data_IF_673095330875
#
_entry.id   IF_673095330875
#
_cell.length_a   1.000
_cell.length_b   1.000
_cell.length_c   1.000
_cell.angle_alpha   90.00
_cell.angle_beta   90.00
_cell.angle_gamma   90.00
#
_symmetry.space_group_name_H-M   'P 1'
#
loop_
_entity.id
_entity.type
_entity.pdbx_description
1 polymer ?
#
# COMPACT_ATOMS: atom_id res chain seq x y z
N UNK A 1 0.09 39.80 -1.32
CA UNK A 1 0.52 39.61 0.08
C UNK A 1 -0.82 38.80 0.60
N UNK A 2 -1.14 37.18 0.47
CA UNK A 2 -2.12 36.56 0.77
C UNK A 2 -1.93 36.59 2.46
N UNK A 3 -2.47 37.19 3.49
CA UNK A 3 -2.58 36.54 4.93
C UNK A 3 -2.93 35.18 5.18
N UNK A 4 -2.30 34.38 5.44
CA UNK A 4 -2.65 33.12 5.84
C UNK A 4 -3.23 33.57 7.26
N UNK A 5 -4.42 33.85 7.42
CA UNK A 5 -4.96 33.58 8.60
C UNK A 5 -5.10 31.91 9.08
N UNK A 6 -4.19 31.52 9.94
CA UNK A 6 -4.51 30.47 10.59
C UNK A 6 -5.77 30.35 11.54
N UNK A 7 -6.82 29.76 10.64
CA UNK A 7 -7.40 29.59 11.71
C UNK A 7 -7.18 27.86 12.33
N UNK A 8 -7.04 28.61 13.78
CA UNK A 8 -7.24 27.82 14.84
C UNK A 8 -8.78 27.15 14.76
N UNK A 9 -9.10 25.61 14.52
CA UNK A 9 -9.65 25.10 14.46
C UNK A 9 -10.31 24.69 15.87
N UNK A 10 -11.07 25.10 16.06
CA UNK A 10 -11.90 24.98 17.41
C UNK A 10 -12.29 23.22 17.70
N UNK A 11 -11.97 22.60 16.64
CA UNK A 11 -11.83 20.99 16.62
C UNK A 11 -10.85 20.23 15.94
N UNK A 12 -10.92 18.73 16.11
CA UNK A 12 -9.62 18.19 15.68
C UNK A 12 -9.75 18.31 14.30
N UNK A 13 -8.77 18.28 14.06
CA UNK A 13 -8.76 17.64 11.79
C UNK A 13 -9.03 16.49 11.86
N UNK A 14 -9.58 16.04 10.64
CA UNK A 14 -9.86 14.64 10.55
C UNK A 14 -8.62 14.51 9.49
N UNK A 15 -8.16 12.93 9.70
CA UNK A 15 -7.47 12.15 8.63
C UNK A 15 -8.58 11.52 7.70
N UNK A 16 -9.31 11.63 6.69
CA UNK A 16 -9.88 10.49 5.75
C UNK A 16 -8.97 9.84 5.40
N UNK A 17 -8.96 8.15 5.23
CA UNK A 17 -8.37 7.30 4.61
C UNK A 17 -9.46 6.72 3.17
N UNK A 18 -9.17 6.77 2.29
CA UNK A 18 -9.67 5.96 1.08
C UNK A 18 -8.54 5.15 0.69
N UNK A 19 -8.88 3.65 0.15
CA UNK A 19 -8.11 3.14 -0.53
C UNK A 19 -9.06 1.84 -0.50
N UNK A 20 -8.13 0.62 -0.92
CA UNK A 20 -8.47 -0.86 -0.95
C UNK A 20 -8.29 -1.76 0.21
N UNK A 21 -8.26 -2.85 0.33
CA UNK A 21 -8.37 -3.71 1.62
C UNK A 21 -6.79 -4.06 2.68
N UNK A 22 -5.74 -3.51 1.68
CA UNK A 22 -4.39 -2.83 2.69
C UNK A 22 -5.09 -2.25 3.68
N UNK A 23 -5.75 -1.20 3.89
CA UNK A 23 -5.82 0.54 4.88
C UNK A 23 -7.32 -0.32 5.45
N UNK A 24 -8.05 -0.75 4.90
CA UNK A 24 -9.66 -0.85 4.97
C UNK A 24 -10.06 -1.75 6.51
N UNK A 25 -11.15 -1.31 7.24
CA UNK A 25 -11.52 -1.91 8.53
C UNK A 25 -12.00 -3.04 8.17
N UNK A 26 -11.95 -4.51 8.73
CA UNK A 26 -12.55 -6.00 8.84
C UNK A 26 -13.58 -5.35 9.93
N UNK A 27 -14.34 -7.06 9.31
CA UNK A 27 -14.87 -7.29 10.63
C UNK A 27 -14.55 -7.88 11.46
N UNK A 28 -14.31 -7.88 12.49
CA UNK A 28 -13.89 -8.43 13.96
C UNK A 28 -14.70 -9.50 14.63
N UNK A 29 -16.03 -9.25 14.27
CA UNK A 29 -17.21 -10.06 15.29
C UNK A 29 -16.61 -11.47 14.22
N UNK A 30 -16.03 -12.16 13.32
CA UNK A 30 -15.71 -13.63 12.93
C UNK A 30 -14.48 -14.02 13.76
N UNK A 31 -14.14 -12.97 13.99
CA UNK A 31 -12.27 -13.22 14.99
C UNK A 31 -11.22 -12.71 14.51
N UNK A 32 -11.48 -12.85 13.21
CA UNK A 32 -10.18 -12.55 11.65
C UNK A 32 -9.23 -11.81 12.87
N UNK A 33 -8.00 -12.13 12.49
CA UNK A 33 -6.70 -12.04 12.61
C UNK A 33 -6.81 -10.79 11.70
N UNK A 34 -6.82 -10.63 10.49
CA UNK A 34 -6.88 -9.48 9.50
C UNK A 34 -7.29 -8.40 9.96
N UNK A 35 -6.19 -7.71 9.46
CA UNK A 35 -6.05 -5.66 9.90
C UNK A 35 -5.89 -5.41 9.16
N UNK A 36 -6.69 -3.70 8.05
CA UNK A 36 -5.85 -3.15 7.28
C UNK A 36 -4.73 -2.04 8.38
N UNK A 37 -4.16 -1.52 7.78
CA UNK A 37 -2.93 -0.45 8.67
C UNK A 37 -4.07 0.74 9.05
N UNK A 38 -4.87 1.31 7.47
CA UNK A 38 -5.66 2.53 8.52
C UNK A 38 -6.15 2.33 9.46
N UNK A 39 -6.46 0.96 10.29
CA UNK A 39 -7.26 0.62 11.39
C UNK A 39 -6.67 0.90 12.59
N UNK A 40 -4.99 1.02 12.37
CA UNK A 40 -4.09 1.22 13.73
C UNK A 40 -3.66 2.50 13.79
N UNK A 41 -3.70 3.31 12.59
CA UNK A 41 -3.37 4.71 12.41
C UNK A 41 -4.00 5.63 13.65
N UNK A 42 -5.06 5.75 14.07
CA UNK A 42 -5.70 6.59 14.97
C UNK A 42 -4.34 6.15 16.21
N UNK A 43 -4.27 5.29 17.04
CA UNK A 43 -2.97 4.55 17.98
C UNK A 43 -1.77 5.76 18.14
N UNK A 44 -1.34 6.50 16.71
CA UNK A 44 -0.22 7.30 16.54
C UNK A 44 -0.45 9.06 16.32
N UNK A 45 -1.78 8.62 16.82
CA UNK A 45 -2.18 9.97 16.72
C UNK A 45 -3.00 10.41 17.86
N UNK A 46 -2.83 11.91 18.40
CA UNK A 46 -3.88 12.36 19.86
C UNK A 46 -5.04 12.55 19.30
N UNK A 47 -5.99 11.45 19.89
CA UNK A 47 -7.37 12.31 19.59
C UNK A 47 -8.33 13.34 19.71
N UNK A 48 -7.21 14.49 20.88
CA UNK A 48 -8.06 15.33 20.94
C UNK A 48 -7.35 16.54 20.05
N UNK A 49 -6.67 16.36 18.70
CA UNK A 49 -6.34 17.38 17.50
C UNK A 49 -6.34 16.18 16.23
N UNK A 50 -6.12 14.89 15.98
CA UNK A 50 -6.36 14.46 14.85
C UNK A 50 -7.41 13.00 14.93
N UNK A 51 -8.61 13.64 14.41
CA UNK A 51 -9.49 11.88 14.36
C UNK A 51 -9.25 10.99 13.05
N UNK A 52 -8.65 10.04 12.87
CA UNK A 52 -8.54 8.87 12.06
C UNK A 52 -10.09 8.51 11.57
N UNK A 53 -10.85 8.36 9.94
CA UNK A 53 -11.97 7.96 9.87
C UNK A 53 -11.67 7.64 8.35
N UNK A 54 -11.44 5.78 8.74
CA UNK A 54 -10.98 5.27 7.42
C UNK A 54 -12.46 4.85 6.84
N UNK A 55 -12.60 5.21 5.52
CA UNK A 55 -13.36 5.00 4.44
C UNK A 55 -12.39 3.86 3.31
N UNK A 56 -11.45 3.19 3.46
CA UNK A 56 -11.26 2.45 2.32
C UNK A 56 -12.02 0.52 2.52
N UNK A 57 -11.93 0.17 1.65
CA UNK A 57 -12.92 -0.89 0.85
C UNK A 57 -12.14 -1.84 0.25
N UNK A 58 -12.10 -2.72 1.25
CA UNK A 58 -11.95 -4.30 0.52
C UNK A 58 -11.96 -4.57 -0.75
N UNK A 59 -10.68 -4.42 -1.81
CA UNK A 59 -11.37 -4.82 -3.19
C UNK A 59 -11.61 -3.53 -4.06
N UNK A 60 -11.64 -2.38 -3.88
CA UNK A 60 -11.87 -1.63 -4.64
C UNK A 60 -10.80 -0.77 -5.28
N UNK A 61 -10.69 -0.30 -6.43
CA UNK A 61 -9.52 0.13 -7.03
C UNK A 61 -10.23 1.51 -6.94
N UNK A 62 -9.27 2.77 -7.44
CA UNK A 62 -9.56 3.76 -7.88
C UNK A 62 -10.60 4.76 -8.41
N UNK A 63 -11.12 3.29 -9.51
CA UNK A 63 -12.20 3.59 -10.45
C UNK A 63 -13.15 3.50 -9.42
N UNK A 64 -13.47 1.89 -8.73
CA UNK A 64 -14.37 1.36 -8.43
C UNK A 64 -15.36 2.36 -7.16
N UNK A 65 -14.26 2.57 -6.34
CA UNK A 65 -14.58 3.70 -5.06
C UNK A 65 -15.21 4.93 -6.23
N UNK A 66 -14.97 5.23 -6.87
CA UNK A 66 -15.72 6.33 -7.77
C UNK A 66 -17.73 5.44 -7.78
N UNK A 67 -17.31 4.83 -8.72
CA UNK A 67 -18.26 4.57 -9.65
C UNK A 67 -19.44 4.04 -8.57
N UNK A 68 -19.06 3.50 -7.26
CA UNK A 68 -19.57 2.94 -6.36
C UNK A 68 -20.37 4.17 -5.52
N UNK A 69 -19.89 5.62 -6.23
CA UNK A 69 -20.74 6.36 -4.87
C UNK A 69 -19.99 6.53 -3.90
N UNK A 70 -18.84 5.69 -3.41
CA UNK A 70 -18.13 6.00 -2.17
C UNK A 70 -17.35 7.26 -1.35
N UNK A 71 -16.65 7.97 -2.75
CA UNK A 71 -16.37 9.26 -3.03
C UNK A 71 -16.88 10.21 -2.83
N UNK A 72 -18.35 10.14 -3.40
CA UNK A 72 -19.16 11.41 -2.88
C UNK A 72 -19.53 11.41 -1.29
N UNK A 73 -19.46 10.26 -0.74
CA UNK A 73 -19.75 10.45 0.56
C UNK A 73 -18.87 10.58 1.33
N UNK A 74 -17.81 10.45 0.88
CA UNK A 74 -16.56 10.99 1.88
C UNK A 74 -16.08 12.27 1.90
N UNK A 75 -15.93 12.82 0.26
CA UNK A 75 -16.16 14.22 -0.38
C UNK A 75 -17.05 15.16 0.59
N UNK A 76 -18.31 14.79 0.79
CA UNK A 76 -19.31 15.15 1.59
C UNK A 76 -18.93 15.59 2.78
N UNK A 77 -18.50 14.57 3.67
CA UNK A 77 -17.73 15.01 4.95
C UNK A 77 -16.84 16.02 5.26
N UNK A 78 -15.87 15.97 4.09
CA UNK A 78 -14.61 16.98 4.41
C UNK A 78 -14.78 18.53 4.80
N UNK A 79 -14.24 19.14 5.50
CA UNK A 79 -14.41 20.65 5.88
C UNK A 79 -12.41 20.90 5.29
N UNK A 80 -12.78 22.46 5.54
CA UNK A 80 -11.48 22.57 5.46
C UNK A 80 -10.44 22.67 6.23
N UNK A 81 -9.43 22.41 6.02
CA UNK A 81 -8.33 21.86 7.07
C UNK A 81 -8.09 20.35 7.04
N UNK A 82 -9.00 19.53 6.79
CA UNK A 82 -8.82 17.80 7.42
C UNK A 82 -8.11 17.43 6.00
N UNK A 83 -7.47 16.13 6.29
CA UNK A 83 -6.48 15.59 5.38
C UNK A 83 -7.33 14.51 4.71
N UNK A 84 -6.91 14.11 3.33
CA UNK A 84 -7.33 12.96 3.11
C UNK A 84 -5.69 12.38 2.20
N UNK A 85 -5.99 10.89 3.04
CA UNK A 85 -5.20 10.10 2.27
C UNK A 85 -5.70 8.93 1.30
N UNK A 86 -4.91 9.16 0.24
CA UNK A 86 -5.20 8.32 -1.40
C UNK A 86 -4.00 7.51 -1.64
N UNK A 87 -4.70 6.15 -1.28
CA UNK A 87 -4.09 5.02 -1.50
C UNK A 87 -4.75 4.10 -2.07
N UNK A 88 -4.15 3.98 -3.77
CA UNK A 88 -4.87 2.64 -4.47
C UNK A 88 -3.87 2.18 -5.56
N UNK A 89 -3.96 1.16 -5.95
CA UNK A 89 -2.77 0.00 -7.14
C UNK A 89 -3.32 -1.37 -7.18
N UNK A 90 -3.58 -2.28 -5.70
CA UNK A 90 -3.51 -3.12 -5.69
C UNK A 90 -4.94 -3.35 -6.60
N UNK A 91 -5.69 -3.55 -6.59
CA UNK A 91 -7.18 -3.72 -7.61
C UNK A 91 -7.36 -2.91 -8.60
N UNK A 92 -6.94 -1.55 -9.11
CA UNK A 92 -6.38 -1.35 -10.13
C UNK A 92 -5.88 -1.76 -11.15
N UNK A 93 -4.43 -2.66 -11.14
CA UNK A 93 -3.89 -4.05 -11.75
C UNK A 93 -4.47 -4.89 -12.08
N UNK A 94 -5.97 -5.33 -11.18
CA UNK A 94 -6.35 -6.31 -12.28
C UNK A 94 -7.56 -6.60 -13.42
N UNK A 95 -7.54 -7.55 -14.18
CA UNK A 95 -8.35 -7.21 -15.71
C UNK A 95 -9.47 -7.52 -15.44
N UNK A 96 -10.31 -7.14 -14.68
CA UNK A 96 -11.58 -7.31 -14.48
C UNK A 96 -11.72 -5.49 -14.84
N UNK A 97 -12.92 -5.30 -15.88
CA UNK A 97 -13.46 -4.21 -16.19
C UNK A 97 -13.56 -3.22 -15.27
N UNK A 98 -14.92 -3.86 -14.00
CA UNK A 98 -15.49 -2.94 -13.23
C UNK A 98 -14.37 -2.49 -12.16
N UNK A 99 -12.71 -2.72 -12.17
CA UNK A 99 -11.94 -2.05 -11.30
C UNK A 99 -10.68 -1.87 -11.79
N UNK A 100 -10.46 -2.12 -13.21
CA UNK A 100 -8.95 -2.11 -14.10
C UNK A 100 -9.16 -0.67 -14.66
N UNK A 101 -7.66 0.04 -14.03
CA UNK A 101 -7.46 0.96 -14.50
C UNK A 101 -5.92 1.05 -15.11
N UNK A 102 -5.21 2.14 -16.32
CA UNK A 102 -4.18 2.03 -16.86
C UNK A 102 -3.62 3.16 -16.12
N UNK A 103 -2.03 2.78 -15.50
CA UNK A 103 -1.19 4.22 -15.01
C UNK A 103 -0.85 4.53 -16.43
N UNK A 104 -0.60 6.05 -16.05
CA UNK A 104 -0.34 7.02 -17.51
C UNK A 104 -1.57 7.03 -18.14
N UNK A 105 -3.20 7.32 -17.96
CA UNK A 105 -4.31 7.78 -18.82
C UNK A 105 -5.19 7.65 -17.54
N UNK A 106 -6.10 6.45 -17.00
CA UNK A 106 -6.90 6.25 -16.09
C UNK A 106 -6.91 6.39 -14.45
N UNK A 107 -5.66 5.53 -14.33
CA UNK A 107 -5.49 5.50 -12.95
C UNK A 107 -5.01 6.93 -12.26
N UNK A 108 -4.08 7.83 -13.38
CA UNK A 108 -3.40 8.88 -12.91
C UNK A 108 -4.85 10.03 -12.65
N UNK A 109 -5.57 9.62 -13.92
CA UNK A 109 -6.82 10.78 -13.89
C UNK A 109 -7.56 10.83 -12.54
N UNK A 110 -7.85 9.19 -11.87
CA UNK A 110 -8.48 9.42 -10.92
C UNK A 110 -7.86 9.59 -9.79
N UNK A 111 -6.31 9.31 -9.58
CA UNK A 111 -5.82 9.92 -7.80
C UNK A 111 -5.78 11.78 -8.52
N UNK A 112 -5.49 12.00 -9.55
CA UNK A 112 -5.44 13.79 -10.13
C UNK A 112 -7.08 14.36 -9.17
N UNK A 113 -8.17 12.85 -9.66
CA UNK A 113 -9.84 13.88 -8.76
C UNK A 113 -9.77 13.55 -7.86
N UNK A 114 -8.94 13.30 -7.21
CA UNK A 114 -9.55 12.73 -5.71
C UNK A 114 -8.45 14.25 -4.79
N UNK A 115 -7.49 14.26 -5.72
CA UNK A 115 -6.64 15.65 -5.18
C UNK A 115 -7.30 16.84 -5.59
N UNK A 116 -7.91 17.23 -6.66
CA UNK A 116 -8.71 18.48 -7.07
C UNK A 116 -9.66 18.58 -6.29
N UNK A 117 -10.46 17.40 -6.40
CA UNK A 117 -11.60 17.44 -5.74
C UNK A 117 -11.88 17.68 -3.82
N UNK A 118 -10.69 17.11 -3.57
CA UNK A 118 -10.37 17.06 -1.80
C UNK A 118 -9.87 18.84 -1.45
N UNK A 119 -9.09 19.78 -2.29
CA UNK A 119 -8.61 20.58 -2.64
C UNK A 119 -10.07 21.95 -2.59
N UNK A 120 -11.09 21.38 -3.52
CA UNK A 120 -12.46 21.91 -3.60
C UNK A 120 -13.10 22.33 -2.44
N UNK A 121 -13.03 21.16 -1.48
CA UNK A 121 -13.57 21.33 -0.22
C UNK A 121 -12.83 22.42 0.92
N UNK A 122 -11.50 22.18 0.45
CA UNK A 122 -10.71 23.33 1.48
C UNK A 122 -9.93 21.84 2.32
N UNK A 123 -9.90 20.32 1.71
CA UNK A 123 -9.11 19.90 2.23
C UNK A 123 -7.82 19.78 1.84
N UNK A 124 -6.59 18.38 2.37
CA UNK A 124 -5.31 18.64 1.90
C UNK A 124 -5.21 17.23 2.13
N UNK A 125 -4.74 17.34 0.45
CA UNK A 125 -4.63 15.59 0.00
C UNK A 125 -3.06 14.91 0.03
N UNK A 126 -3.38 13.83 0.63
CA UNK A 126 -2.05 13.00 0.70
C UNK A 126 -1.71 12.22 -0.15
N UNK A 127 -1.22 11.83 -1.39
CA UNK A 127 -1.33 10.72 -2.36
C UNK A 127 -0.28 9.68 -1.61
N UNK A 128 -0.38 8.58 -1.52
CA UNK A 128 0.69 7.09 -1.10
C UNK A 128 0.56 6.45 -2.26
N UNK A 129 1.42 5.62 -2.83
CA UNK A 129 1.28 4.77 -3.29
C UNK A 129 0.72 3.58 -3.13
N UNK A 130 0.76 1.60 -3.49
CA UNK A 130 0.39 0.64 -3.00
C UNK A 130 1.45 0.37 -2.06
N UNK A 131 1.41 -0.04 -1.00
CA UNK A 131 1.98 -0.35 0.51
C UNK A 131 2.78 -1.83 -0.36
N UNK A 132 3.48 -2.30 -0.36
CA UNK A 132 4.44 -3.83 -0.82
C UNK A 132 3.45 -5.23 -0.61
N UNK A 133 3.69 -5.82 -1.86
CA UNK A 133 3.60 -7.48 -1.05
C UNK A 133 4.62 -7.72 -0.97
N UNK A 134 4.35 -8.68 -0.32
CA UNK A 134 5.71 -9.84 0.14
C UNK A 134 5.78 -10.95 -0.81
N UNK A 135 6.38 -10.19 -1.85
CA UNK A 135 6.67 -11.31 -3.23
C UNK A 135 7.82 -11.54 -3.26
N UNK A 136 8.27 -12.55 -2.86
CA UNK A 136 9.65 -12.63 -2.55
C UNK A 136 9.53 -14.33 -3.97
N UNK A 137 10.96 -14.08 -4.62
CA UNK A 137 11.41 -14.93 -5.38
C UNK A 137 12.86 -15.55 -5.75
N UNK A 138 13.26 -16.43 -6.00
CA UNK A 138 14.60 -16.96 -6.21
C UNK A 138 15.69 -16.06 -6.84
N UNK A 139 16.41 -15.24 -6.50
CA UNK A 139 17.53 -14.85 -7.42
C UNK A 139 17.56 -15.44 -8.63
N UNK A 140 17.64 -14.93 -9.48
CA UNK A 140 18.37 -15.10 -10.83
C UNK A 140 19.88 -15.16 -10.96
N UNK A 141 20.87 -16.76 -11.20
CA UNK A 141 21.84 -16.30 -11.05
C UNK A 141 21.88 -14.67 -12.28
N UNK A 142 23.10 -14.09 -11.41
CA UNK A 142 24.16 -12.51 -12.36
C UNK A 142 24.58 -13.42 -13.60
N UNK A 143 24.92 -12.56 -14.39
CA UNK A 143 25.26 -12.52 -15.72
C UNK A 143 26.84 -13.13 -15.50
N UNK A 144 27.38 -12.73 -14.24
CA UNK A 144 28.54 -12.68 -13.93
C UNK A 144 28.43 -14.20 -13.23
N UNK A 145 27.87 -15.00 -13.29
CA UNK A 145 27.82 -16.21 -12.39
C UNK A 145 27.74 -17.42 -13.62
N UNK A 146 27.89 -17.03 -14.87
CA UNK A 146 27.68 -17.92 -15.82
C UNK A 146 29.13 -17.94 -16.93
N UNK A 147 30.32 -17.48 -16.25
CA UNK A 147 31.86 -18.09 -16.18
C UNK A 147 31.92 -19.34 -16.85
N UNK A 148 32.01 -19.74 -18.13
CA UNK A 148 32.18 -20.82 -18.44
C UNK A 148 31.53 -21.60 -19.95
N UNK A 149 30.36 -21.07 -20.31
CA UNK A 149 30.15 -21.07 -22.17
C UNK A 149 30.64 -19.89 -22.88
N UNK A 150 31.25 -20.30 -24.38
CA UNK A 150 31.69 -19.13 -25.11
C UNK A 150 30.12 -18.33 -25.80
N UNK A 151 30.13 -17.29 -25.55
CA UNK A 151 30.06 -16.03 -26.22
C UNK A 151 29.30 -16.31 -27.97
N UNK A 152 28.44 -17.38 -28.48
CA UNK A 152 28.30 -17.30 -29.84
C UNK A 152 27.51 -18.60 -30.13
N UNK A 153 26.74 -19.37 -29.11
CA UNK A 153 26.12 -20.58 -29.54
C UNK A 153 24.52 -19.52 -30.09
N UNK A 154 23.86 -19.50 -31.39
CA UNK A 154 22.25 -19.08 -31.28
C UNK A 154 21.50 -20.41 -30.54
N UNK A 155 20.50 -18.91 -29.42
CA UNK A 155 19.68 -20.01 -29.50
C UNK A 155 18.35 -20.25 -29.87
N UNK A 156 18.72 -22.14 -29.92
CA UNK A 156 18.24 -22.86 -30.45
C UNK A 156 16.54 -22.36 -29.77
N UNK A 157 15.65 -22.00 -30.50
CA UNK A 157 14.14 -22.39 -29.96
C UNK A 157 13.52 -23.73 -29.51
N UNK A 158 13.93 -24.80 -29.39
CA UNK A 158 13.70 -25.78 -29.28
C UNK A 158 14.19 -26.15 -27.61
N UNK A 159 15.21 -25.41 -27.07
CA UNK A 159 16.00 -25.27 -26.03
C UNK A 159 14.64 -24.54 -25.13
N UNK A 160 14.11 -24.24 -25.39
CA UNK A 160 12.91 -22.98 -24.76
C UNK A 160 12.11 -23.82 -24.39
N UNK A 161 11.53 -24.60 -24.98
CA UNK A 161 10.53 -25.79 -24.78
C UNK A 161 10.13 -26.52 -23.60
N UNK A 162 11.75 -27.41 -23.39
CA UNK A 162 12.54 -28.02 -22.68
C UNK A 162 12.84 -28.13 -21.21
N UNK A 163 12.79 -27.20 -20.98
CA UNK A 163 13.33 -26.74 -19.64
C UNK A 163 12.25 -27.18 -18.66
N UNK A 164 12.07 -28.62 -18.68
CA UNK A 164 11.68 -29.35 -17.14
C UNK A 164 12.96 -28.55 -16.18
N UNK A 165 11.90 -28.63 -15.29
CA UNK A 165 12.82 -28.31 -13.46
C UNK A 165 13.21 -28.88 -13.34
N UNK A 166 14.45 -28.15 -13.39
CA UNK A 166 15.96 -29.00 -12.98
C UNK A 166 15.74 -29.41 -11.28
N UNK A 167 16.10 -30.78 -11.09
CA UNK A 167 15.82 -31.04 -9.81
C UNK A 167 17.33 -30.35 -8.65
N UNK A 168 17.55 -29.04 -9.10
CA UNK A 168 18.61 -28.73 -8.15
C UNK A 168 17.79 -29.00 -7.10
N UNK A 169 18.59 -28.98 -6.02
CA UNK A 169 18.02 -29.04 -4.34
C UNK A 169 17.41 -27.26 -4.25
N UNK A 170 16.15 -27.36 -3.98
CA UNK A 170 16.14 -26.03 -3.19
C UNK A 170 16.84 -25.27 -2.40
N UNK A 171 16.75 -24.25 -2.63
CA UNK A 171 18.07 -23.44 -1.48
C UNK A 171 17.29 -23.48 -0.16
N UNK A 172 18.19 -23.51 0.70
CA UNK A 172 18.01 -23.55 2.16
C UNK A 172 16.67 -22.18 2.32
N UNK A 173 15.85 -22.85 2.93
CA UNK A 173 14.87 -21.60 3.13
C UNK A 173 15.11 -20.21 3.15
N UNK A 174 14.87 -19.39 2.34
CA UNK A 174 15.32 -18.05 2.36
C UNK A 174 16.52 -17.56 1.63
N UNK A 175 17.57 -18.35 1.55
CA UNK A 175 19.24 -18.26 0.44
C UNK A 175 18.51 -17.89 -0.64
N UNK A 176 19.24 -16.90 -1.21
CA UNK A 176 19.06 -16.18 -2.23
C UNK A 176 17.68 -16.02 -2.98
N UNK A 177 16.57 -15.63 -2.06
CA UNK A 177 15.64 -14.86 -2.14
C UNK A 177 15.76 -13.19 -1.93
N UNK A 178 14.99 -12.47 -3.25
CA UNK A 178 14.84 -11.25 -3.07
C UNK A 178 13.68 -11.26 -3.17
N UNK A 179 13.03 -9.50 -2.74
CA UNK A 179 12.01 -8.86 -2.81
C UNK A 179 11.09 -8.43 -4.44
N UNK A 180 10.67 -8.95 -4.89
CA UNK A 180 10.07 -7.93 -6.04
C UNK A 180 8.92 -7.39 -5.74
N UNK A 181 8.96 -5.73 -6.65
CA UNK A 181 8.14 -5.37 -6.58
C UNK A 181 6.88 -6.16 -7.72
N UNK A 182 5.48 -6.06 -6.98
CA UNK A 182 4.48 -6.42 -8.42
C UNK A 182 3.41 -5.37 -8.56
N UNK A 183 3.49 -4.01 -8.72
CA UNK A 183 2.32 -2.99 -8.90
C UNK A 183 3.75 -2.26 -10.09
N UNK A 184 4.57 -2.43 -10.14
CA UNK A 184 5.21 -1.55 -11.54
C UNK A 184 5.07 -0.15 -11.43
N UNK A 185 4.37 0.23 -13.09
CA UNK A 185 3.75 1.53 -12.90
C UNK A 185 2.56 2.15 -12.06
N UNK A 186 2.12 1.51 -11.30
CA UNK A 186 0.99 1.53 -10.29
C UNK A 186 1.57 2.05 -8.70
N UNK A 187 3.10 1.53 -8.87
CA UNK A 187 3.28 2.27 -7.80
C UNK A 187 4.57 3.55 -7.87
N UNK A 188 4.64 3.99 -9.49
CA UNK A 188 5.25 5.09 -9.33
C UNK A 188 4.47 5.79 -9.85
N UNK A 189 3.39 6.00 -10.47
CA UNK A 189 2.17 7.19 -10.78
C UNK A 189 1.39 7.65 -10.08
N UNK A 190 1.72 7.73 -8.66
CA UNK A 190 0.51 8.23 -7.44
C UNK A 190 1.61 9.32 -7.39
N UNK A 191 3.34 9.20 -7.54
CA UNK A 191 4.50 10.06 -7.26
C UNK A 191 4.20 10.77 -8.22
N UNK A 192 4.21 10.44 -9.41
CA UNK A 192 4.22 11.70 -10.70
C UNK A 192 3.27 12.57 -10.62
N UNK A 193 1.76 11.82 -10.26
CA UNK A 193 0.84 12.71 -10.29
C UNK A 193 0.66 14.01 -8.67
N UNK A 194 1.28 13.17 -7.89
CA UNK A 194 1.41 13.91 -6.43
C UNK A 194 2.17 15.54 -6.97
N UNK A 195 3.38 14.88 -7.91
CA UNK A 195 4.19 15.82 -7.92
C UNK A 195 3.37 17.29 -8.83
N UNK A 196 3.06 16.68 -10.02
CA UNK A 196 2.11 17.23 -11.04
C UNK A 196 1.33 18.08 -9.97
N UNK A 197 0.50 17.67 -9.52
CA UNK A 197 -0.43 18.29 -8.41
C UNK A 197 0.01 19.16 -7.64
N UNK A 198 1.29 19.60 -7.37
CA UNK A 198 1.86 19.75 -5.68
C UNK A 198 1.16 19.45 -4.38
N UNK A 199 0.69 18.04 -4.90
CA UNK A 199 0.03 17.52 -3.40
C UNK A 199 1.48 16.51 -2.77
N UNK A 200 0.91 16.46 -1.26
CA UNK A 200 2.35 15.87 -0.73
C UNK A 200 2.16 14.06 -0.95
N UNK A 201 3.39 13.56 -0.93
CA UNK A 201 3.75 12.37 -1.09
C UNK A 201 3.68 11.47 -0.01
N UNK A 202 3.38 10.43 0.56
CA UNK A 202 4.36 9.42 0.95
C UNK A 202 4.45 8.01 0.30
N UNK A 203 5.47 7.69 0.20
CA UNK A 203 6.19 6.32 -0.65
C UNK A 203 5.92 4.98 0.12
N UNK A 204 4.23 5.30 0.62
CA UNK A 204 4.21 3.81 1.04
C UNK A 204 4.92 2.11 0.55
N UNK A 205 5.02 2.25 -0.86
CA UNK A 205 5.74 1.20 -1.57
C UNK A 205 6.71 1.11 -0.96
N UNK A 206 8.12 1.70 -1.33
CA UNK A 206 9.48 2.05 -0.64
C UNK A 206 9.21 1.66 1.17
N UNK A 207 9.21 2.57 2.05
CA UNK A 207 8.51 1.67 3.08
C UNK A 207 8.81 0.85 3.67
N UNK A 208 7.15 0.00 2.99
CA UNK A 208 7.06 -1.53 3.32
C UNK A 208 7.94 -2.56 2.46
N UNK A 209 8.55 -1.98 1.61
CA UNK A 209 9.62 -2.80 0.94
C UNK A 209 10.91 -3.00 1.73
N UNK A 210 10.93 -1.90 2.37
CA UNK A 210 12.53 -1.79 3.19
C UNK A 210 12.22 -2.51 4.73
N UNK A 211 10.83 -2.87 5.16
CA UNK A 211 10.41 -3.32 5.95
C UNK A 211 10.24 -4.53 5.88
N UNK A 212 10.14 -5.52 4.92
CA UNK A 212 10.10 -6.57 4.44
C UNK A 212 11.37 -7.46 4.30
N UNK A 213 12.56 -6.70 3.27
CA UNK A 213 13.48 -6.98 3.57
C UNK A 213 14.46 -6.75 4.78
N UNK A 214 14.21 -5.81 5.06
CA UNK A 214 14.61 -5.88 6.46
C UNK A 214 14.62 -6.97 7.42
N UNK A 215 13.62 -7.67 7.59
CA UNK A 215 12.88 -9.15 7.90
C UNK A 215 13.32 -10.23 7.38
N UNK A 216 13.28 -9.99 5.92
CA UNK A 216 14.10 -11.38 5.42
C UNK A 216 12.86 -12.21 5.14
N UNK A 217 13.02 -12.79 4.16
CA UNK A 217 11.86 -13.83 3.61
C UNK A 217 11.11 -14.67 4.62
N UNK A 218 11.29 -14.86 6.00
CA UNK A 218 11.01 -16.03 6.65
C UNK A 218 10.64 -14.66 7.66
N UNK A 219 11.27 -14.02 8.09
CA UNK A 219 10.87 -12.54 8.93
C UNK A 219 9.64 -12.13 8.49
N UNK A 220 9.50 -11.46 7.66
CA UNK A 220 8.09 -11.00 7.16
C UNK A 220 6.62 -11.60 7.39
N UNK A 221 6.59 -12.89 6.97
CA UNK A 221 5.62 -13.54 6.99
C UNK A 221 5.10 -13.16 8.24
N UNK A 222 5.53 -12.69 9.65
CA UNK A 222 4.92 -12.29 11.02
C UNK A 222 4.28 -11.24 10.51
N UNK A 223 4.35 -10.42 9.70
CA UNK A 223 3.44 -9.14 9.23
C UNK A 223 2.06 -9.26 9.03
N UNK A 224 2.04 -10.81 7.99
CA UNK A 224 0.91 -10.96 7.03
C UNK A 224 0.01 -12.03 7.22
N UNK A 225 -0.69 -12.28 6.40
CA UNK A 225 -1.78 -13.40 7.36
C UNK A 225 -1.71 -14.83 6.58
N UNK A 226 -0.19 -15.05 7.42
CA UNK A 226 0.63 -16.43 7.70
C UNK A 226 0.56 -17.58 8.65
N UNK A 227 -0.21 -17.99 8.62
CA UNK A 227 -0.61 -18.72 9.63
C UNK A 227 -0.57 -20.38 9.18
N UNK A 228 -0.24 -21.60 10.15
CA UNK A 228 -0.70 -23.05 9.92
C UNK A 228 -2.21 -23.44 10.29
N UNK A 229 -2.13 -24.32 9.74
CA UNK A 229 -3.52 -25.43 10.27
C UNK A 229 -3.58 -25.38 11.42
N UNK A 230 -5.04 -24.98 12.36
CA UNK A 230 -4.72 -24.81 13.96
C UNK A 230 -4.53 -23.71 14.38
N UNK A 231 -3.46 -22.91 13.77
CA UNK A 231 -2.62 -22.00 14.63
C UNK A 231 -3.72 -20.69 15.09
N UNK A 232 -4.66 -20.36 14.35
CA UNK A 232 -5.72 -19.53 14.99
C UNK A 232 -6.90 -20.15 14.53
N UNK A 233 -7.80 -19.58 15.64
CA UNK A 233 -9.45 -20.35 15.71
C UNK A 233 -10.08 -19.77 14.35
N UNK A 234 -10.10 -18.47 13.77
CA UNK A 234 -10.86 -18.02 13.14
C UNK A 234 -10.53 -18.37 11.36
N UNK A 235 -9.26 -19.78 11.44
CA UNK A 235 -8.38 -20.06 10.22
C UNK A 235 -7.94 -21.29 10.66
N UNK A 236 -8.78 -22.27 10.72
CA UNK A 236 -8.60 -23.87 11.00
C UNK A 236 -7.63 -24.46 9.97
N UNK A 237 -8.04 -23.95 8.89
CA UNK A 237 -7.02 -24.51 7.42
C UNK A 237 -5.57 -24.04 7.27
N UNK A 238 -5.72 -22.63 7.94
CA UNK A 238 -4.08 -21.87 7.98
C UNK A 238 -4.52 -20.87 6.56
N UNK A 239 -3.72 -19.83 6.23
CA UNK A 239 -4.14 -19.00 5.80
C UNK A 239 -2.40 -18.51 4.96
N UNK A 240 -2.11 -18.74 3.36
CA UNK A 240 -0.34 -18.14 3.41
C UNK A 240 -1.30 -17.07 2.38
N UNK A 241 -1.21 -15.55 3.12
CA UNK A 241 -1.17 -14.55 2.27
C UNK A 241 -0.01 -13.46 2.35
N UNK A 242 0.07 -13.11 1.14
CA UNK A 242 1.44 -12.04 1.07
C UNK A 242 0.70 -10.31 0.98
N UNK A 243 -0.51 -10.62 1.38
CA UNK A 243 -0.93 -8.99 0.54
C UNK A 243 -1.59 -8.31 1.66
N UNK A 244 -2.30 -9.62 2.50
CA UNK A 244 -2.97 -8.61 3.63
C UNK A 244 -2.07 -8.62 5.06
N UNK A 245 -2.42 -8.07 5.75
CA UNK A 245 -1.65 -7.91 7.15
C UNK A 245 -2.36 -8.72 8.12
N UNK A 246 -1.68 -8.94 9.10
CA UNK A 246 -2.22 -9.42 10.68
C UNK A 246 -2.50 -8.15 11.34
N UNK A 247 -2.81 -8.01 12.60
CA UNK A 247 -2.83 -7.34 13.89
C UNK A 247 -1.57 -6.61 13.72
N UNK A 248 -0.39 -7.42 14.29
CA UNK A 248 0.55 -7.19 14.24
C UNK A 248 1.62 -6.05 13.20
N UNK A 249 1.14 -6.38 12.35
CA UNK A 249 1.84 -5.98 10.74
C UNK A 249 1.12 -4.81 10.40
N UNK A 250 -0.12 -4.55 10.64
CA UNK A 250 -0.68 -3.33 10.65
C UNK A 250 -0.51 -2.68 11.18
N UNK A 251 -0.09 -2.98 13.03
CA UNK A 251 0.44 -2.23 13.50
C UNK A 251 1.61 -1.57 13.14
N UNK A 252 2.40 -2.13 12.68
CA UNK A 252 3.73 -1.77 12.80
C UNK A 252 3.49 -0.67 11.22
N UNK A 253 3.29 -1.11 10.11
CA UNK A 253 2.99 -0.29 9.48
C UNK A 253 2.22 0.99 9.52
N UNK A 254 1.50 1.09 10.21
CA UNK A 254 0.54 2.17 10.05
C UNK A 254 1.31 2.81 11.57
N UNK A 255 2.49 2.39 12.05
CA UNK A 255 3.47 3.79 12.72
C UNK A 255 4.41 3.90 11.73
N UNK A 256 4.83 3.27 11.02
CA UNK A 256 5.97 3.75 9.61
C UNK A 256 5.00 4.96 9.02
N UNK A 257 4.26 4.37 8.55
CA UNK A 257 3.28 5.80 7.41
C UNK A 257 2.70 6.93 8.26
N UNK A 258 2.68 6.94 9.75
CA UNK A 258 2.61 7.96 10.81
C UNK A 258 3.94 8.62 10.81
N UNK A 259 5.19 7.65 11.09
CA UNK A 259 5.89 8.60 10.65
C UNK A 259 6.23 9.43 9.53
N UNK A 260 6.27 9.20 8.81
CA UNK A 260 6.05 9.07 6.89
C UNK A 260 5.35 10.50 6.57
N UNK A 261 4.12 10.12 7.35
CA UNK A 261 3.52 11.50 7.16
C UNK A 261 3.73 12.45 8.13
N UNK A 262 4.54 12.86 8.79
CA UNK A 262 4.77 13.58 9.74
C UNK A 262 5.48 14.37 9.31
N UNK A 263 6.55 13.75 8.46
CA UNK A 263 7.46 14.21 7.88
C UNK A 263 7.36 15.42 6.87
N UNK A 264 6.65 14.52 6.08
CA UNK A 264 5.55 15.03 4.61
C UNK A 264 4.84 16.17 5.08
N UNK A 265 4.10 16.18 6.00
CA UNK A 265 2.78 17.13 6.64
C UNK A 265 3.52 18.00 8.01
N UNK A 266 4.32 18.79 8.32
CA UNK A 266 4.90 19.32 9.15
C UNK A 266 3.93 19.63 10.50
N UNK A 267 2.73 20.36 9.80
CA UNK A 267 1.91 20.04 10.83
C UNK A 267 1.07 18.96 11.34
N UNK A 268 1.10 18.30 11.05
CA UNK A 268 0.87 16.48 11.83
C UNK A 268 1.89 16.34 13.11
N UNK A 269 3.54 17.03 13.00
CA UNK A 269 4.29 16.32 13.58
C UNK A 269 3.95 16.72 14.83
N UNK A 270 3.21 17.73 15.53
CA UNK A 270 2.70 18.17 16.76
C UNK A 270 1.92 16.88 17.86
N UNK A 271 1.20 16.32 16.57
CA UNK A 271 0.13 15.75 17.41
C UNK A 271 0.45 13.94 17.21
N UNK A 272 1.58 13.73 16.77
CA UNK A 272 2.25 12.85 16.86
C UNK A 272 2.73 12.33 18.47
N UNK A 273 2.12 10.68 18.45
CA UNK A 273 2.56 10.31 19.97
C UNK A 273 3.60 9.28 20.03
N UNK A 274 4.03 9.28 20.61
CA UNK A 274 5.43 8.38 21.06
C UNK A 274 5.46 7.01 21.20
#
# INVERSE_FOLDING_TARGET
MLVLTAMTADRPVTIFIIGDSTAAKKDLTKGTPERGWGMALQQYFDEAYVVVDNHAVNGRSSKSFIDEVRWDKVLALIKPGDYVIIQFGHNDEKPQPERHTDPGSTFDYNIARYVRETREKGGIPVVMNPVARRNWVVASPGPSERRGEPIGAAIDDEALRNTTATDAPLPSEGQGMVLMDTHGMYAVAPRDVAKRMNAYFVDANRITSELEQRLGYEGSKKLHMWYKPGEHPALPDGRQDNTHYNEYGAKVVAGLLADALCEEVPLLKKYRKH
#
